data_IF_229421386130
#
_entry.id   IF_229421386130
#
_cell.length_a   1.000
_cell.length_b   1.000
_cell.length_c   1.000
_cell.angle_alpha   90.00
_cell.angle_beta   90.00
_cell.angle_gamma   90.00
#
_symmetry.space_group_name_H-M   'P 1'
#
loop_
_entity.id
_entity.type
_entity.pdbx_description
1 polymer ?
#
# COMPACT_ATOMS: atom_id res chain seq x y z
N UNK A 1 -3.10 -22.57 20.93
CA UNK A 1 -3.45 -21.48 20.91
C UNK A 1 -2.25 -20.86 19.33
N UNK A 2 -2.91 -21.59 18.98
CA UNK A 2 -2.56 -21.17 17.43
C UNK A 2 -3.20 -19.41 17.04
N UNK A 3 -2.42 -18.86 17.20
CA UNK A 3 -2.47 -17.20 16.69
C UNK A 3 -2.17 -17.61 15.26
N UNK A 4 -2.95 -17.37 14.63
CA UNK A 4 -3.50 -17.37 13.36
C UNK A 4 -3.28 -16.06 12.88
N UNK A 5 -1.80 -15.42 12.97
CA UNK A 5 -1.40 -14.14 12.19
C UNK A 5 -2.06 -14.53 11.22
N UNK A 6 -3.40 -13.03 10.99
CA UNK A 6 -4.13 -13.07 9.98
C UNK A 6 -3.75 -11.70 9.23
N UNK A 7 -2.22 -12.47 8.60
CA UNK A 7 -1.08 -11.71 7.99
C UNK A 7 -1.50 -11.91 6.61
N UNK A 8 -2.63 -10.78 5.86
CA UNK A 8 -2.68 -10.36 4.88
C UNK A 8 -1.41 -10.49 3.92
N UNK A 9 -2.10 -11.73 2.76
CA UNK A 9 -0.87 -12.01 1.73
C UNK A 9 -0.47 -11.26 1.56
N UNK A 10 0.77 -10.96 0.73
CA UNK A 10 1.29 -10.00 -0.03
C UNK A 10 0.77 -9.75 -1.47
N UNK A 11 0.44 -8.85 -2.00
CA UNK A 11 -0.47 -9.02 -3.24
C UNK A 11 0.19 -7.52 -4.30
N UNK A 12 -0.28 -7.87 -5.43
CA UNK A 12 0.58 -7.52 -6.42
C UNK A 12 -0.25 -6.48 -6.81
N UNK A 13 0.41 -5.06 -7.04
CA UNK A 13 -0.67 -3.88 -7.67
C UNK A 13 0.06 -3.54 -9.02
N UNK A 14 -0.92 -2.65 -9.59
CA UNK A 14 -0.17 -2.13 -11.06
C UNK A 14 -0.80 -0.69 -10.67
N UNK A 15 0.88 0.52 -11.01
CA UNK A 15 0.62 1.38 -11.26
C UNK A 15 1.17 2.52 -11.86
N UNK A 16 0.86 3.51 -12.46
CA UNK A 16 1.14 4.23 -13.57
C UNK A 16 2.17 5.41 -12.88
N UNK A 17 3.05 4.84 -13.14
CA UNK A 17 4.96 5.77 -12.69
C UNK A 17 5.74 6.55 -13.79
N UNK A 18 5.46 7.78 -13.91
CA UNK A 18 6.51 8.30 -15.32
C UNK A 18 5.86 7.52 -16.91
N UNK A 19 4.37 7.74 -16.57
CA UNK A 19 4.01 6.93 -18.05
C UNK A 19 3.96 5.53 -18.25
N UNK A 20 4.68 5.06 -17.54
CA UNK A 20 4.78 3.29 -17.53
C UNK A 20 3.92 2.40 -16.41
N UNK A 21 3.32 1.72 -16.73
CA UNK A 21 2.45 0.38 -15.52
C UNK A 21 3.85 -0.01 -14.64
N UNK A 22 4.02 -0.09 -13.80
CA UNK A 22 5.03 -1.01 -12.94
C UNK A 22 4.29 -1.49 -11.67
N UNK A 23 5.11 -2.59 -11.96
CA UNK A 23 4.43 -3.67 -10.52
C UNK A 23 4.88 -3.41 -9.34
N UNK A 24 3.94 -2.95 -8.38
CA UNK A 24 4.55 -3.11 -6.79
C UNK A 24 4.01 -4.32 -5.83
N UNK A 25 4.56 -4.33 -5.26
CA UNK A 25 4.24 -5.68 -3.98
C UNK A 25 4.26 -5.21 -2.95
N UNK A 26 2.91 -4.90 -2.33
CA UNK A 26 1.93 -4.79 -1.50
C UNK A 26 2.08 -5.99 -0.03
N UNK A 27 2.67 -5.22 1.03
CA UNK A 27 3.07 -6.50 2.64
C UNK A 27 2.15 -5.64 3.03
N UNK A 28 1.01 -6.31 3.96
CA UNK A 28 0.41 -5.47 4.86
C UNK A 28 1.23 -6.06 6.19
N UNK A 29 1.65 -5.43 7.28
CA UNK A 29 1.98 -5.59 8.46
C UNK A 29 1.00 -5.88 9.19
N UNK A 30 1.17 -7.53 10.15
CA UNK A 30 -0.28 -7.85 10.85
C UNK A 30 -0.32 -6.76 12.09
N UNK A 31 1.19 -6.43 12.40
CA UNK A 31 1.33 -5.54 14.10
C UNK A 31 1.15 -3.76 13.83
N UNK A 32 0.72 -3.72 12.53
CA UNK A 32 0.39 -1.87 12.05
C UNK A 32 -0.23 -1.65 11.01
N UNK A 33 -1.25 -1.03 10.80
CA UNK A 33 -2.26 -0.55 9.74
C UNK A 33 -1.93 -0.32 8.54
N UNK A 34 -0.33 -0.76 8.68
CA UNK A 34 0.42 -0.13 7.29
C UNK A 34 0.31 -1.07 6.28
N UNK A 35 0.73 -0.37 5.05
CA UNK A 35 1.27 -1.24 3.92
C UNK A 35 2.74 -0.88 3.39
N UNK A 36 3.09 -1.99 3.37
CA UNK A 36 4.31 -1.78 2.86
C UNK A 36 4.87 -1.95 1.49
N UNK A 37 5.11 -0.96 0.58
CA UNK A 37 5.25 -0.90 -0.97
C UNK A 37 6.42 -1.68 -1.25
N UNK A 38 6.85 -2.16 -1.82
CA UNK A 38 7.69 -2.51 -2.45
C UNK A 38 8.00 -2.76 -4.10
N UNK A 39 8.92 -1.82 -4.80
CA UNK A 39 9.26 -1.97 -6.30
C UNK A 39 9.91 -3.18 -6.50
N UNK A 40 9.56 -3.92 -7.22
CA UNK A 40 10.59 -5.54 -7.36
C UNK A 40 10.74 -6.36 -6.01
N UNK A 41 11.81 -5.75 -5.64
CA UNK A 41 12.77 -6.25 -4.86
C UNK A 41 13.41 -4.82 -3.51
N UNK A 42 13.38 -3.71 -3.96
CA UNK A 42 13.70 -2.88 -3.87
C UNK A 42 12.20 -2.07 -2.79
N UNK A 43 12.79 -1.72 -1.26
CA UNK A 43 11.41 -1.42 -0.48
C UNK A 43 11.23 0.06 -0.82
N UNK A 44 10.16 0.59 -1.22
CA UNK A 44 9.43 2.10 -1.50
C UNK A 44 8.89 2.73 -0.35
N UNK A 45 8.21 2.35 0.33
CA UNK A 45 8.04 2.94 1.64
C UNK A 45 6.62 2.44 2.62
N UNK A 46 6.49 2.76 3.38
CA UNK A 46 4.96 2.61 4.36
C UNK A 46 4.44 3.46 4.10
N UNK A 47 3.22 3.10 3.72
CA UNK A 47 1.63 4.03 3.20
C UNK A 47 0.54 3.54 4.52
N UNK A 48 -0.44 4.26 4.62
CA UNK A 48 -1.46 3.46 5.24
C UNK A 48 -2.76 4.49 4.88
N UNK A 49 -3.86 4.17 5.04
CA UNK A 49 -5.11 4.63 5.06
C UNK A 49 -5.46 5.74 6.56
N UNK A 50 -5.18 6.74 6.09
CA UNK A 50 -6.11 7.97 7.67
C UNK A 50 -7.46 8.17 7.11
N UNK A 51 -7.88 7.96 8.04
CA UNK A 51 -9.55 8.50 7.73
C UNK A 51 -9.67 9.89 8.67
N UNK A 52 -9.75 11.15 7.71
CA UNK A 52 -10.32 12.10 8.06
C UNK A 52 -11.89 12.65 7.48
N UNK A 53 -12.08 14.01 7.82
CA UNK A 53 -13.48 14.63 7.82
C UNK A 53 -14.26 14.48 5.99
N UNK A 54 -13.25 13.73 5.40
CA UNK A 54 -13.37 13.98 3.68
C UNK A 54 -13.54 12.21 3.50
N UNK A 55 -13.14 11.38 4.29
CA UNK A 55 -12.79 10.18 3.97
C UNK A 55 -11.39 8.95 3.92
N UNK A 56 -11.42 8.28 3.65
CA UNK A 56 -9.91 7.70 3.14
C UNK A 56 -8.92 8.80 2.86
N UNK A 57 -8.00 8.79 3.51
CA UNK A 57 -6.75 9.83 2.86
C UNK A 57 -5.81 9.28 3.15
N UNK A 58 -4.84 8.33 2.01
CA UNK A 58 -3.17 7.59 1.88
C UNK A 58 -2.77 8.30 1.92
N UNK A 59 -1.57 8.27 3.19
CA UNK A 59 -0.30 8.88 4.14
C UNK A 59 1.04 7.95 3.40
N UNK A 60 2.07 8.60 3.49
CA UNK A 60 3.34 7.56 3.37
C UNK A 60 4.65 8.49 4.52
N UNK A 61 5.19 7.54 4.90
CA UNK A 61 6.48 7.96 5.79
C UNK A 61 7.50 8.33 5.05
N UNK A 62 7.64 7.43 3.89
CA UNK A 62 8.95 7.47 3.02
C UNK A 62 8.15 8.69 1.76
N UNK A 63 9.69 9.04 1.20
CA UNK A 63 9.94 9.81 0.16
C UNK A 63 9.28 9.55 -1.25
N UNK A 64 7.54 9.18 -1.11
CA UNK A 64 7.15 8.38 -1.93
C UNK A 64 6.34 9.82 -2.75
N UNK A 65 5.79 9.94 -3.94
CA UNK A 65 5.42 10.70 -4.57
C UNK A 65 3.82 10.74 -3.97
N UNK A 66 3.07 12.35 -3.99
CA UNK A 66 2.36 12.27 -3.17
C UNK A 66 0.68 11.38 -4.23
N UNK A 67 0.49 11.47 -5.73
CA UNK A 67 -0.06 10.70 -6.33
C UNK A 67 0.10 9.68 -6.69
N UNK A 68 1.74 9.08 -6.67
CA UNK A 68 1.68 7.85 -6.12
C UNK A 68 1.30 6.88 -5.08
N UNK A 69 1.30 7.79 -3.53
CA UNK A 69 0.67 7.29 -2.91
C UNK A 69 -1.35 7.05 -3.28
N UNK A 70 -1.42 8.24 -3.71
CA UNK A 70 -2.89 8.08 -4.22
C UNK A 70 -3.76 6.87 -4.83
N UNK A 71 -2.44 6.62 -5.90
CA UNK A 71 -2.61 5.09 -6.74
C UNK A 71 -2.53 3.97 -6.37
N UNK A 72 -1.58 3.92 -4.91
CA UNK A 72 -1.11 2.56 -4.66
C UNK A 72 -2.47 2.93 -3.78
N UNK A 73 -2.72 3.44 -3.03
CA UNK A 73 -4.17 3.64 -1.92
C UNK A 73 -5.44 2.74 -2.92
N UNK A 74 -5.57 3.52 -4.54
CA UNK A 74 -6.64 3.17 -4.58
C UNK A 74 -6.82 1.71 -4.83
N UNK A 75 -5.81 1.24 -5.61
CA UNK A 75 -5.10 -0.16 -6.08
C UNK A 75 -5.61 -1.39 -4.74
N UNK A 76 -5.21 -0.67 -3.59
CA UNK A 76 -5.87 -1.44 -2.12
C UNK A 76 -6.70 -1.64 -2.01
N UNK A 77 -7.76 -0.57 -2.40
CA UNK A 77 -9.26 -0.29 -1.99
C UNK A 77 -9.99 -1.30 -2.72
N UNK A 78 -9.27 -1.21 -4.39
CA UNK A 78 -9.58 -2.60 -5.44
C UNK A 78 -9.47 -3.41 -4.69
N UNK A 79 -8.27 -3.96 -3.87
CA UNK A 79 -8.15 -5.34 -4.03
C UNK A 79 -8.93 -6.11 -2.59
N UNK A 80 -9.23 -5.02 -1.44
CA UNK A 80 -10.10 -5.46 -0.12
C UNK A 80 -11.64 -5.52 -0.63
N UNK A 81 -12.02 -5.19 -1.40
CA UNK A 81 -13.61 -5.43 -2.26
C UNK A 81 -13.72 -6.56 -2.81
#
# INVERSE_FOLDING_TARGET
MDVETNAMEPFEITVLTGGREEQLVVLVDPNDSKYQVFEEQSFLGKIWADIDEVGIIWSSADLIAPELVQQIGEQIEIYDQ
#
